data_IF_198034563930
#
_entry.id   IF_198034563930
#
_cell.length_a   1.000
_cell.length_b   1.000
_cell.length_c   1.000
_cell.angle_alpha   90.00
_cell.angle_beta   90.00
_cell.angle_gamma   90.00
#
_symmetry.space_group_name_H-M   'P 1'
#
loop_
_entity.id
_entity.type
_entity.pdbx_description
1 polymer ?
#
# COMPACT_ATOMS: atom_id res chain seq x y z
N UNK A 1 -3.36 -11.20 1.06
CA UNK A 1 -4.26 -10.61 1.78
C UNK A 1 -3.79 -9.23 1.78
N UNK A 2 -3.02 -8.55 2.04
CA UNK A 2 -2.83 -6.48 1.96
C UNK A 2 -3.96 -6.23 1.43
N UNK A 3 -3.97 -6.36 -0.11
CA UNK A 3 -4.89 -5.98 -0.79
C UNK A 3 -5.97 -6.28 -0.72
N UNK A 4 -6.56 -7.51 -0.17
CA UNK A 4 -7.55 -7.99 0.09
C UNK A 4 -8.31 -6.75 1.41
N UNK A 5 -7.77 -6.87 2.45
CA UNK A 5 -8.30 -5.86 3.50
C UNK A 5 -8.35 -4.66 2.83
N UNK A 6 -7.45 -3.85 2.52
CA UNK A 6 -7.84 -2.61 1.76
C UNK A 6 -8.65 -2.36 1.09
N UNK A 7 -9.69 -3.43 -0.04
CA UNK A 7 -10.58 -3.36 -0.48
C UNK A 7 -11.49 -3.52 0.33
N UNK A 8 -11.81 -4.64 1.34
CA UNK A 8 -12.75 -4.50 2.07
C UNK A 8 -12.95 -3.90 2.65
N UNK A 9 -12.19 -3.36 3.45
CA UNK A 9 -12.16 -2.10 4.85
C UNK A 9 -11.59 -0.85 4.84
N UNK A 10 -11.08 -0.41 3.73
CA UNK A 10 -10.48 0.85 3.48
C UNK A 10 -10.80 1.64 2.64
N UNK A 11 -11.24 1.38 1.23
CA UNK A 11 -11.03 2.00 -0.19
C UNK A 11 -12.24 2.65 0.05
N UNK A 12 -13.38 2.69 0.18
CA UNK A 12 -14.32 3.03 0.11
C UNK A 12 -15.15 3.54 1.50
N UNK A 13 -14.30 3.19 2.70
CA UNK A 13 -14.48 3.96 3.80
C UNK A 13 -13.66 5.31 4.01
N UNK A 14 -12.62 4.79 3.74
CA UNK A 14 -11.56 5.99 4.27
C UNK A 14 -11.23 6.70 3.14
N UNK A 15 -10.62 8.29 2.95
CA UNK A 15 -9.66 9.18 2.26
C UNK A 15 -8.20 8.46 2.79
N UNK A 16 -7.26 7.62 1.98
CA UNK A 16 -6.17 7.39 2.43
C UNK A 16 -5.17 8.70 2.54
N UNK A 17 -4.35 9.25 2.93
CA UNK A 17 -3.55 10.56 2.63
C UNK A 17 -1.99 9.76 2.57
N UNK A 18 -1.76 8.28 3.04
CA UNK A 18 -0.48 7.63 2.53
C UNK A 18 0.01 6.20 2.80
N UNK A 19 0.60 5.36 2.16
CA UNK A 19 0.82 4.26 2.85
C UNK A 19 2.22 4.10 3.11
N UNK A 20 2.80 3.62 4.28
CA UNK A 20 4.20 3.71 5.00
C UNK A 20 4.40 2.08 4.20
N UNK A 21 5.34 1.37 3.58
CA UNK A 21 5.33 -0.57 3.28
C UNK A 21 7.03 -0.07 3.25
N UNK A 22 7.40 -1.30 3.35
CA UNK A 22 9.29 -1.40 3.23
C UNK A 22 9.38 -2.77 2.02
N UNK A 23 8.32 -3.28 1.23
CA UNK A 23 8.64 -4.42 0.73
C UNK A 23 8.47 -4.16 -0.50
N UNK A 24 9.51 -4.19 -1.55
CA UNK A 24 9.80 -3.45 -2.70
C UNK A 24 7.97 -4.37 -3.71
N UNK A 25 7.59 -5.45 -3.50
CA UNK A 25 6.70 -6.28 -4.25
C UNK A 25 5.29 -5.63 -4.04
N UNK A 26 5.03 -5.30 -2.63
CA UNK A 26 4.21 -4.55 -1.96
C UNK A 26 3.61 -3.26 -2.64
N UNK A 27 5.08 -2.00 -2.32
CA UNK A 27 5.12 -0.81 -2.86
C UNK A 27 4.15 -0.93 -4.12
N UNK A 28 5.00 -1.34 -4.86
CA UNK A 28 4.54 -1.60 -6.15
C UNK A 28 3.08 -1.85 -6.15
N UNK A 29 2.81 -2.77 -5.50
CA UNK A 29 1.42 -2.94 -5.86
C UNK A 29 0.39 -2.05 -4.79
N UNK A 30 0.96 -0.69 -3.92
CA UNK A 30 -0.11 0.27 -3.80
C UNK A 30 -0.05 1.22 -4.65
N UNK A 31 1.20 1.59 -5.58
CA UNK A 31 1.68 2.89 -6.20
C UNK A 31 0.67 2.43 -7.63
N UNK A 32 0.73 1.06 -8.01
CA UNK A 32 -0.06 0.89 -9.04
C UNK A 32 -1.77 0.72 -9.13
N UNK A 33 -2.26 0.73 -7.28
CA UNK A 33 -3.65 1.57 -7.06
C UNK A 33 -3.68 3.15 -6.68
N UNK A 34 -2.76 3.46 -7.42
CA UNK A 34 -2.78 5.23 -7.50
C UNK A 34 -2.50 5.79 -6.13
N UNK A 35 -2.11 4.90 -4.65
CA UNK A 35 -1.86 5.60 -3.59
C UNK A 35 -0.45 6.34 -3.69
N UNK A 36 -0.66 7.59 -2.49
CA UNK A 36 1.09 7.32 -1.67
C UNK A 36 1.69 6.75 -1.24
N UNK A 37 2.94 6.34 -1.47
CA UNK A 37 3.53 5.27 -0.64
C UNK A 37 4.87 5.69 -0.29
N UNK A 38 5.39 5.76 0.97
CA UNK A 38 6.72 5.64 1.32
C UNK A 38 6.84 4.72 1.82
N UNK A 39 8.03 4.93 0.89
CA UNK A 39 9.10 3.31 1.01
C UNK A 39 9.79 3.49 2.50
N UNK A 40 10.25 2.55 3.64
CA UNK A 40 10.50 2.59 4.51
C UNK A 40 11.95 2.34 4.68
N UNK A 41 12.40 1.24 3.87
CA UNK A 41 13.53 0.92 3.99
C UNK A 41 13.92 -0.15 2.59
N UNK A 42 15.55 -0.58 2.29
CA UNK A 42 15.45 -0.95 0.85
C UNK A 42 14.52 -2.28 0.66
N UNK A 43 13.73 -2.73 -0.21
CA UNK A 43 13.03 -3.93 0.20
C UNK A 43 13.68 -5.29 -0.29
N UNK A 44 14.69 -5.65 0.00
CA UNK A 44 15.10 -6.41 -0.61
C UNK A 44 14.91 -7.82 0.04
N UNK A 45 13.08 -8.27 -0.07
CA UNK A 45 12.40 -9.44 0.18
C UNK A 45 11.27 -9.58 -0.50
#
# INVERSE_FOLDING_TARGET
MKREIYDREIRDRYRVAGVFDDRVQVVQMWRGLGLTVFQVADGDF
#
